data_IF_293689657477
#
_entry.id   IF_293689657477
#
_cell.length_a   1.000
_cell.length_b   1.000
_cell.length_c   1.000
_cell.angle_alpha   90.00
_cell.angle_beta   90.00
_cell.angle_gamma   90.00
#
_symmetry.space_group_name_H-M   'P 1'
#
loop_
_entity.id
_entity.type
_entity.pdbx_description
1 polymer ?
#
# COMPACT_ATOMS: atom_id res chain seq x y z
N UNK A 1 8.50 -3.04 0.85
CA UNK A 1 8.12 -1.88 1.04
C UNK A 1 6.36 -1.85 0.15
N UNK A 2 6.02 -1.22 1.17
CA UNK A 2 4.42 -0.83 0.25
C UNK A 2 3.72 -0.04 -0.17
N UNK A 3 2.54 -0.19 -0.76
CA UNK A 3 2.30 1.64 -1.43
C UNK A 3 0.95 1.60 -0.79
N UNK A 4 0.42 3.49 -0.31
CA UNK A 4 -0.95 2.93 -0.05
C UNK A 4 -1.56 3.88 -1.12
N UNK A 5 -2.42 3.35 -1.40
CA UNK A 5 -3.40 4.32 -2.01
C UNK A 5 -4.10 5.51 -1.07
N UNK A 6 -4.44 5.49 -0.02
CA UNK A 6 -4.47 6.93 0.34
C UNK A 6 -3.41 8.03 0.30
N UNK A 7 -2.12 7.69 0.05
CA UNK A 7 -0.80 9.00 -0.22
C UNK A 7 -0.84 8.78 -1.59
N UNK A 8 -1.03 7.80 -2.18
CA UNK A 8 -1.18 7.79 -3.50
C UNK A 8 -2.36 8.53 -4.13
N UNK A 9 -3.59 9.15 -4.18
CA UNK A 9 -4.59 9.62 -4.04
C UNK A 9 -4.28 10.81 -3.51
N UNK A 10 -3.32 11.33 -2.02
CA UNK A 10 -3.53 12.42 -1.99
C UNK A 10 -2.02 13.36 -2.57
N UNK A 11 -1.24 12.16 -3.28
CA UNK A 11 -0.61 13.06 -3.42
C UNK A 11 -0.07 13.53 -5.50
N UNK A 12 -0.73 12.61 -6.10
CA UNK A 12 -1.05 12.42 -7.42
C UNK A 12 -2.00 13.32 -7.77
N UNK A 13 -3.30 13.57 -7.59
CA UNK A 13 -4.40 14.09 -7.56
C UNK A 13 -4.91 14.75 -6.73
N UNK A 14 -4.67 15.15 -5.35
CA UNK A 14 -4.45 15.86 -4.63
C UNK A 14 -5.99 16.04 -3.90
N UNK A 15 -6.61 14.56 -3.88
CA UNK A 15 -8.11 13.95 -3.37
C UNK A 15 -7.83 13.28 -2.28
N UNK A 16 -8.55 13.20 -1.45
CA UNK A 16 -9.10 12.48 -0.28
C UNK A 16 -9.50 10.58 -0.67
N UNK A 17 -9.01 9.62 0.15
CA UNK A 17 -8.74 8.20 -0.25
C UNK A 17 -10.44 8.07 0.02
N UNK A 18 -11.28 8.24 -1.19
CA UNK A 18 -12.84 7.89 -1.54
C UNK A 18 -12.91 7.22 -3.04
N UNK A 19 -12.20 6.48 -3.64
CA UNK A 19 -12.62 5.93 -4.63
C UNK A 19 -12.24 6.39 -5.70
N UNK A 20 -11.37 7.95 -5.90
CA UNK A 20 -11.61 8.73 -6.64
C UNK A 20 -10.09 8.92 -7.66
N UNK A 21 -8.79 7.86 -7.03
CA UNK A 21 -8.13 7.56 -8.10
C UNK A 21 -8.04 6.49 -8.90
N UNK A 22 -8.12 6.95 -10.18
CA UNK A 22 -8.48 5.67 -11.41
C UNK A 22 -7.53 5.17 -11.01
N UNK A 23 -7.73 3.53 -12.11
CA UNK A 23 -6.39 2.62 -12.15
C UNK A 23 -5.68 3.19 -12.96
N UNK A 24 -5.55 3.66 -14.03
CA UNK A 24 -4.73 4.39 -14.41
C UNK A 24 -3.52 5.20 -13.99
N UNK A 25 -4.37 5.87 -12.77
CA UNK A 25 -3.28 7.08 -12.04
C UNK A 25 -2.59 6.39 -11.17
N UNK A 26 -3.42 5.21 -10.50
CA UNK A 26 -2.90 4.55 -9.46
C UNK A 26 -1.64 3.55 -10.20
N UNK A 27 -1.74 3.15 -11.54
CA UNK A 27 -0.74 2.05 -12.31
C UNK A 27 0.47 2.86 -12.28
N UNK A 28 0.35 3.95 -13.20
CA UNK A 28 1.29 4.84 -13.54
C UNK A 28 2.05 5.34 -12.28
N UNK A 29 1.19 5.62 -10.85
CA UNK A 29 1.80 5.79 -10.03
C UNK A 29 3.08 4.72 -9.37
N UNK A 30 2.77 3.53 -9.07
CA UNK A 30 3.00 2.06 -8.78
C UNK A 30 4.27 1.64 -9.73
N UNK A 31 3.94 1.79 -10.72
CA UNK A 31 4.94 1.83 -11.79
C UNK A 31 6.12 2.47 -11.55
N UNK A 32 6.01 3.84 -11.32
CA UNK A 32 7.39 5.01 -11.10
C UNK A 32 7.79 4.60 -9.29
N UNK A 33 7.08 4.25 -8.90
CA UNK A 33 7.53 3.74 -7.21
C UNK A 33 8.69 2.44 -7.39
N UNK A 34 8.15 1.07 -8.02
CA UNK A 34 8.63 -0.15 -8.48
C UNK A 34 10.09 0.56 -9.30
N UNK A 35 10.15 0.89 -10.30
CA UNK A 35 10.83 1.48 -11.44
C UNK A 35 12.42 2.39 -10.15
N UNK A 36 11.68 2.61 -9.02
CA UNK A 36 12.99 3.94 -8.67
C UNK A 36 13.28 3.02 -7.57
N UNK A 37 13.16 1.53 -6.95
CA UNK A 37 14.22 0.70 -6.32
C UNK A 37 13.96 -0.61 -6.15
N UNK A 38 15.17 -1.01 -5.38
CA UNK A 38 15.62 -2.52 -5.49
C UNK A 38 14.89 -3.65 -4.99
N UNK A 39 14.06 -2.77 -3.72
CA UNK A 39 13.49 -3.61 -2.76
C UNK A 39 11.67 -3.76 -3.27
N UNK A 40 11.35 -5.53 -2.80
CA UNK A 40 9.94 -6.00 -3.55
C UNK A 40 8.98 -4.54 -2.99
N UNK A 41 8.24 -4.30 -4.22
CA UNK A 41 7.10 -3.80 -3.70
C UNK A 41 5.48 -4.44 -3.99
N UNK A 42 4.80 -4.43 -2.83
CA UNK A 42 3.81 -4.83 -2.26
C UNK A 42 2.61 -3.38 -2.53
N UNK A 43 1.68 -3.44 -3.77
CA UNK A 43 0.87 -2.10 -4.09
C UNK A 43 -0.91 -2.28 -3.82
N UNK A 44 -1.24 -1.46 -2.98
CA UNK A 44 -2.20 -1.10 -2.76
C UNK A 44 -3.06 -0.99 -3.69
N UNK A 45 -3.83 -1.72 -4.37
CA UNK A 45 -4.47 -2.33 -5.49
C UNK A 45 -6.31 -2.07 -5.09
N UNK A 46 -6.74 -1.25 -4.30
CA UNK A 46 -8.15 -0.84 -3.65
C UNK A 46 -8.69 -2.15 -3.70
N UNK A 47 -10.14 -1.99 -4.39
CA UNK A 47 -11.23 -2.99 -4.67
C UNK A 47 -10.22 -4.44 -5.61
N UNK A 48 -9.19 -3.50 -6.68
CA UNK A 48 -9.24 -4.66 -7.95
C UNK A 48 -10.08 -3.95 -8.85
N UNK A 49 -10.47 -2.61 -9.02
CA UNK A 49 -10.83 -1.39 -9.81
C UNK A 49 -12.44 -2.24 -10.64
N UNK A 50 -12.61 -3.00 -9.95
CA UNK A 50 -14.20 -3.62 -10.59
C UNK A 50 -15.01 -4.97 -9.93
N UNK A 51 -15.27 -5.65 -10.82
CA UNK A 51 -15.52 -7.17 -10.62
C UNK A 51 -14.49 -8.22 -10.92
N UNK A 52 -14.73 -9.48 -10.86
CA UNK A 52 -13.27 -10.72 -10.76
C UNK A 52 -12.58 -10.33 -12.15
N UNK A 53 -13.16 -10.01 -13.07
CA UNK A 53 -12.08 -9.72 -14.83
C UNK A 53 -11.45 -8.27 -14.29
N UNK A 54 -12.14 -7.14 -13.82
CA UNK A 54 -11.03 -6.42 -13.53
C UNK A 54 -9.91 -6.61 -12.60
N UNK A 55 -10.11 -7.60 -11.68
CA UNK A 55 -9.29 -8.36 -10.48
C UNK A 55 -7.69 -9.06 -11.29
N UNK A 56 -8.82 -9.66 -12.55
CA UNK A 56 -7.52 -10.15 -13.18
C UNK A 56 -7.09 -9.53 -14.45
N UNK A 57 -7.40 -8.36 -14.71
CA UNK A 57 -6.45 -7.51 -15.99
C UNK A 57 -5.78 -6.51 -14.46
N UNK A 58 -6.19 -6.47 -13.18
CA UNK A 58 -5.40 -5.58 -12.35
C UNK A 58 -4.13 -6.26 -12.32
N UNK A 59 -4.23 -7.56 -11.94
CA UNK A 59 -2.91 -8.69 -11.64
C UNK A 59 -1.93 -8.30 -12.93
N UNK A 60 -2.55 -8.74 -14.19
CA UNK A 60 -1.41 -8.61 -15.49
C UNK A 60 -0.64 -7.43 -15.12
N UNK A 61 -1.64 -6.56 -15.22
CA UNK A 61 -0.89 -5.10 -15.08
C UNK A 61 0.32 -4.57 -13.85
N UNK A 62 -0.16 -5.25 -12.99
CA UNK A 62 1.03 -5.06 -12.02
C UNK A 62 2.30 -6.37 -12.29
N UNK A 63 1.85 -7.34 -12.59
CA UNK A 63 3.10 -8.31 -12.99
C UNK A 63 3.68 -7.32 -13.99
N UNK A 64 3.27 -6.85 -14.74
CA UNK A 64 4.07 -6.06 -16.38
C UNK A 64 4.79 -4.90 -16.14
N UNK A 65 4.83 -4.70 -14.89
CA UNK A 65 5.36 -3.53 -14.18
C UNK A 65 6.41 -3.83 -13.18
N UNK A 66 6.84 -5.31 -12.86
CA UNK A 66 7.47 -5.95 -12.33
C UNK A 66 7.09 -5.58 -10.51
N UNK A 67 6.03 -5.37 -9.99
CA UNK A 67 5.50 -5.39 -8.92
C UNK A 67 5.65 -6.36 -8.28
N UNK A 68 6.47 -6.68 -6.94
CA UNK A 68 6.45 -8.00 -6.27
C UNK A 68 4.82 -8.33 -5.40
N UNK A 69 4.39 -7.51 -5.59
CA UNK A 69 2.60 -7.87 -4.98
C UNK A 69 2.00 -7.21 -5.14
N UNK A 70 0.33 -7.35 -4.78
CA UNK A 70 -0.51 -6.54 -4.80
C UNK A 70 -1.40 -7.18 -3.59
N UNK A 71 -2.37 -5.94 -2.95
CA UNK A 71 -3.43 -6.44 -2.28
C UNK A 71 -4.71 -5.66 -2.60
N UNK A 72 -5.65 -6.31 -2.66
CA UNK A 72 -7.26 -5.72 -2.47
C UNK A 72 -8.07 -6.10 -1.51
N UNK A 73 -9.18 -5.03 -1.26
CA UNK A 73 -10.42 -5.48 -0.26
C UNK A 73 -11.60 -5.86 -0.70
N UNK A 74 -11.91 -6.18 0.26
CA UNK A 74 -13.55 -6.66 -0.01
C UNK A 74 -14.59 -5.11 0.38
N UNK A 75 -14.02 -3.73 0.12
CA UNK A 75 -15.03 -2.83 -0.03
C UNK A 75 -15.95 -2.86 -1.19
N UNK A 76 -17.08 -2.14 -1.33
CA UNK A 76 -17.68 -1.66 -2.62
C UNK A 76 -17.49 -0.88 -2.76
N UNK A 77 -16.94 -0.61 -4.30
CA UNK A 77 -16.84 0.65 -4.91
C UNK A 77 -17.52 1.92 -4.83
N UNK A 78 -17.22 3.06 -4.72
CA UNK A 78 -16.12 3.58 -4.28
C UNK A 78 -15.61 3.43 -2.96
N UNK A 79 -14.59 2.85 -2.93
CA UNK A 79 -13.92 2.54 -1.87
C UNK A 79 -13.94 4.04 -0.71
N UNK A 80 -13.61 3.53 0.75
CA UNK A 80 -13.23 4.38 1.70
C UNK A 80 -11.77 4.24 2.65
N UNK A 81 -10.76 4.83 3.03
CA UNK A 81 -10.20 4.72 3.99
C UNK A 81 -10.31 3.90 5.15
N UNK A 82 -9.72 2.86 5.61
CA UNK A 82 -9.84 2.05 6.48
C UNK A 82 -10.66 2.31 7.82
N UNK A 83 -9.88 3.19 7.76
CA UNK A 83 -9.87 4.14 9.41
C UNK A 83 -11.40 5.28 9.36
N UNK A 84 -11.99 5.36 8.13
CA UNK A 84 -13.67 5.79 8.13
C UNK A 84 -14.43 5.36 8.28
N UNK A 85 -15.97 6.07 8.54
CA UNK A 85 -16.81 5.36 8.78
C UNK A 85 -17.30 5.31 7.41
N UNK A 86 -18.83 4.59 7.27
CA UNK A 86 -19.73 4.40 6.31
C UNK A 86 -19.18 3.21 5.09
N UNK A 87 -17.98 2.39 5.48
CA UNK A 87 -17.70 1.57 4.47
C UNK A 87 -18.91 0.46 4.16
N UNK A 88 -19.18 -0.05 3.16
CA UNK A 88 -19.52 -1.41 2.94
C UNK A 88 -18.58 -2.35 1.78
N UNK A 89 -19.13 -3.71 2.08
CA UNK A 89 -18.24 -4.33 1.68
C UNK A 89 -19.21 -5.37 0.44
N UNK A 90 -18.62 -6.23 -0.26
CA UNK A 90 -19.22 -7.43 -1.21
C UNK A 90 -19.48 -8.38 -0.50
N UNK A 91 -20.16 -9.60 -1.20
CA UNK A 91 -20.54 -10.72 -0.84
C UNK A 91 -18.97 -11.50 -0.25
N UNK A 92 -18.69 -12.27 0.41
CA UNK A 92 -17.44 -13.26 0.31
C UNK A 92 -17.34 -14.07 -0.70
N UNK A 93 -18.11 -14.37 -1.60
CA UNK A 93 -17.97 -15.17 -2.57
C UNK A 93 -17.69 -13.98 -3.76
N UNK A 94 -17.83 -13.09 -3.90
CA UNK A 94 -17.28 -12.13 -4.87
C UNK A 94 -16.14 -12.06 -4.60
N UNK A 95 -15.55 -11.79 -3.40
CA UNK A 95 -14.21 -11.07 -3.13
C UNK A 95 -13.47 -12.94 -3.33
N UNK A 96 -13.97 -13.55 -2.85
CA UNK A 96 -13.07 -15.14 -3.31
C UNK A 96 -13.46 -15.36 -4.63
N UNK A 97 -13.71 -14.75 -5.37
CA UNK A 97 -14.01 -14.96 -7.14
C UNK A 97 -12.86 -13.86 -7.69
N UNK A 98 -12.73 -12.48 -6.62
CA UNK A 98 -11.93 -11.66 -7.47
C UNK A 98 -10.36 -12.52 -6.75
N UNK A 99 -10.15 -12.97 -6.14
CA UNK A 99 -8.78 -13.58 -5.40
C UNK A 99 -8.25 -14.65 -6.51
N UNK A 100 -9.18 -15.69 -6.90
CA UNK A 100 -9.31 -16.70 -7.76
C UNK A 100 -8.81 -16.02 -9.41
N UNK A 101 -9.79 -14.79 -9.25
CA UNK A 101 -9.27 -14.76 -11.09
C UNK A 101 -7.78 -13.82 -10.89
N UNK A 102 -7.24 -13.11 -9.18
CA UNK A 102 -5.80 -12.65 -9.51
C UNK A 102 -4.72 -13.92 -9.57
N UNK A 103 -5.24 -15.36 -8.99
CA UNK A 103 -4.07 -16.04 -9.02
C UNK A 103 -3.72 -16.88 -10.63
N UNK A 104 -5.38 -17.25 -11.04
CA UNK A 104 -5.16 -17.51 -12.26
C UNK A 104 -3.93 -16.47 -13.33
N UNK A 105 -4.46 -15.28 -13.15
CA UNK A 105 -3.63 -14.19 -14.04
C UNK A 105 -2.11 -14.60 -13.70
N UNK A 106 -1.74 -14.38 -12.26
CA UNK A 106 -0.54 -15.01 -12.17
C UNK A 106 0.07 -16.06 -12.72
N UNK A 107 -0.84 -17.04 -12.20
CA UNK A 107 -0.45 -19.00 -12.88
C UNK A 107 -0.21 -18.82 -14.73
N UNK A 108 -1.16 -17.62 -15.51
CA UNK A 108 -0.87 -17.57 -16.72
C UNK A 108 0.05 -16.82 -17.24
N UNK A 109 1.15 -16.04 -16.35
CA UNK A 109 1.60 -14.79 -16.84
C UNK A 109 2.93 -15.43 -16.58
N UNK A 110 2.60 -16.80 -15.43
CA UNK A 110 4.40 -17.61 -14.80
C UNK A 110 4.86 -16.36 -13.81
N UNK A 111 3.98 -16.34 -13.51
CA UNK A 111 4.25 -14.78 -12.28
C UNK A 111 4.64 -15.39 -10.99
N UNK A 112 5.13 -15.18 -10.01
CA UNK A 112 5.77 -15.19 -8.62
C UNK A 112 4.81 -14.05 -7.78
N UNK A 113 4.04 -13.25 -8.23
CA UNK A 113 2.88 -12.25 -7.60
C UNK A 113 2.44 -12.45 -6.35
N UNK A 114 2.90 -11.92 -5.14
CA UNK A 114 2.10 -12.35 -3.83
C UNK A 114 0.51 -11.58 -4.07
N UNK A 115 -0.08 -12.23 -3.70
CA UNK A 115 -1.28 -11.75 -3.64
C UNK A 115 -1.95 -11.74 -2.00
N UNK A 116 -2.10 -9.84 -2.03
CA UNK A 116 -2.74 -10.04 -0.22
C UNK A 116 -4.16 -9.69 -0.69
N UNK A 117 -5.09 -10.11 0.12
CA UNK A 117 -6.47 -9.86 0.53
C UNK A 117 -7.35 -9.74 1.51
N UNK A 118 -7.27 -8.27 1.51
CA UNK A 118 -7.80 -7.20 3.14
C UNK A 118 -9.07 -7.25 3.43
N UNK A 119 -9.37 -7.45 4.31
CA UNK A 119 -10.84 -7.11 4.72
C UNK A 119 -11.14 -6.49 5.72
N UNK A 120 -12.35 -5.40 4.82
CA UNK A 120 -12.66 -4.63 5.81
C UNK A 120 -13.94 -5.03 6.94
N UNK A 121 -14.73 -6.26 6.97
CA UNK A 121 -15.47 -6.90 7.93
C UNK A 121 -15.02 -6.51 8.83
N UNK A 122 -14.70 -6.37 10.03
CA UNK A 122 -14.21 -6.23 11.13
C UNK A 122 -15.27 -4.97 12.17
N UNK A 123 -15.65 -4.28 11.18
CA UNK A 123 -16.37 -2.71 11.59
C UNK A 123 -17.50 -2.81 11.42
N UNK A 124 -18.02 -3.77 10.13
CA UNK A 124 -19.28 -4.44 9.48
C UNK A 124 -20.11 -5.37 10.50
N UNK A 125 -19.56 -6.72 10.16
CA UNK A 125 -20.05 -7.51 10.01
C UNK A 125 -19.56 -8.13 11.92
N UNK A 126 -18.40 -7.86 11.78
CA UNK A 126 -17.62 -8.42 13.85
C UNK A 126 -16.70 -9.20 13.11
N UNK A 127 -16.25 -9.24 14.92
CA UNK A 127 -14.46 -10.51 14.67
C UNK A 127 -15.05 -11.45 14.06
N UNK A 128 -15.49 -12.65 14.92
CA UNK A 128 -16.73 -14.19 13.85
C UNK A 128 -16.23 -13.77 12.23
N UNK A 129 -16.92 -13.04 11.64
CA UNK A 129 -17.73 -13.65 10.43
C UNK A 129 -16.23 -12.65 9.60
N UNK A 130 -15.21 -12.04 9.56
CA UNK A 130 -13.83 -11.55 9.49
C UNK A 130 -13.07 -12.90 9.56
N UNK A 131 -13.07 -13.19 10.45
CA UNK A 131 -12.22 -14.74 10.37
C UNK A 131 -12.99 -15.67 9.41
N UNK A 132 -13.90 -15.57 9.22
CA UNK A 132 -14.64 -16.38 8.17
C UNK A 132 -14.30 -16.37 6.66
N UNK A 133 -14.42 -14.75 6.71
CA UNK A 133 -13.86 -14.33 5.40
C UNK A 133 -12.24 -14.40 4.89
N UNK A 134 -11.53 -14.02 6.18
CA UNK A 134 -10.05 -14.31 6.29
C UNK A 134 -9.75 -15.78 5.77
N UNK A 135 -10.46 -16.63 6.23
CA UNK A 135 -10.30 -18.09 6.31
C UNK A 135 -10.79 -18.70 4.44
N UNK A 136 -11.78 -17.77 4.33
CA UNK A 136 -12.63 -18.36 3.00
C UNK A 136 -11.22 -17.66 1.53
N UNK A 137 -10.68 -16.40 2.08
CA UNK A 137 -9.76 -15.89 1.41
C UNK A 137 -8.44 -16.36 0.95
N UNK A 138 -8.03 -16.94 2.43
CA UNK A 138 -7.05 -17.58 2.47
C UNK A 138 -6.88 -18.87 1.46
N UNK A 139 -8.10 -19.53 1.52
CA UNK A 139 -8.27 -20.97 1.23
C UNK A 139 -8.73 -20.75 -0.31
N UNK A 140 -8.90 -19.40 -1.03
CA UNK A 140 -8.80 -19.46 -2.19
C UNK A 140 -7.52 -18.54 -3.06
N UNK A 141 -6.51 -19.18 -2.61
CA UNK A 141 -5.36 -18.66 -2.65
C UNK A 141 -4.30 -17.14 -2.57
N UNK A 142 -4.98 -17.05 -1.72
CA UNK A 142 -4.02 -15.67 -1.13
C UNK A 142 -3.11 -15.97 0.02
N UNK A 143 -1.76 -15.18 -0.12
CA UNK A 143 -0.65 -15.98 0.31
C UNK A 143 -0.71 -14.96 1.39
N UNK A 144 -1.08 -13.67 1.73
CA UNK A 144 -1.58 -13.52 3.33
C UNK A 144 -2.65 -12.67 3.67
N UNK A 145 -3.25 -12.55 4.29
CA UNK A 145 -4.49 -12.05 4.66
C UNK A 145 -4.58 -11.12 5.46
N UNK A 146 -4.52 -9.23 5.29
CA UNK A 146 -4.92 -8.06 5.67
C UNK A 146 -6.43 -7.88 6.52
N UNK A 147 -6.23 -8.11 7.55
CA UNK A 147 -7.08 -7.61 8.49
C UNK A 147 -7.33 -6.27 8.74
N UNK A 148 -8.07 -5.45 8.39
CA UNK A 148 -8.52 -3.78 8.39
C UNK A 148 -8.95 -3.64 10.39
N UNK A 149 -8.29 -2.68 11.02
CA UNK A 149 -8.43 -2.53 12.12
C UNK A 149 -9.06 -3.50 13.48
N UNK A 150 -8.13 -4.55 13.47
CA UNK A 150 -8.15 -5.36 15.01
C UNK A 150 -8.16 -4.63 16.17
N UNK A 151 -8.68 -4.76 17.24
CA UNK A 151 -9.15 -3.91 18.40
C UNK A 151 -8.74 -4.12 19.80
N UNK A 152 -7.25 -5.54 19.81
CA UNK A 152 -6.73 -5.52 20.93
C UNK A 152 -6.45 -7.20 20.28
N UNK A 153 -4.85 -6.95 21.53
CA UNK A 153 -3.64 -8.26 20.94
C UNK A 153 -4.39 -9.69 20.61
N UNK A 154 -5.43 -9.57 21.82
CA UNK A 154 -5.97 -11.15 21.98
C UNK A 154 -6.81 -11.58 20.22
N UNK A 155 -7.72 -9.96 20.04
CA UNK A 155 -7.86 -10.65 18.06
C UNK A 155 -7.01 -10.97 17.14
N UNK A 156 -5.56 -10.30 17.67
CA UNK A 156 -4.93 -10.50 16.92
C UNK A 156 -3.96 -11.52 16.98
N UNK A 157 -3.85 -12.76 18.10
CA UNK A 157 -3.11 -13.84 18.52
C UNK A 157 -4.29 -14.81 18.11
N UNK A 158 -5.89 -14.68 18.18
CA UNK A 158 -6.41 -15.79 17.89
C UNK A 158 -6.71 -15.57 16.03
N UNK A 159 -6.25 -14.62 15.12
CA UNK A 159 -6.41 -14.15 14.01
C UNK A 159 -5.20 -15.21 13.51
N UNK A 160 -4.13 -15.49 13.70
CA UNK A 160 -2.98 -15.65 13.68
C UNK A 160 -2.85 -17.27 14.29
N UNK A 161 -4.00 -17.48 15.10
CA UNK A 161 -3.97 -18.87 15.38
C UNK A 161 -5.17 -19.78 14.17
N UNK A 162 -5.65 -19.06 13.84
CA UNK A 162 -6.90 -19.15 12.96
C UNK A 162 -6.54 -19.03 11.04
N UNK A 163 -5.42 -18.28 10.68
CA UNK A 163 -5.32 -17.91 9.20
C UNK A 163 -3.62 -18.58 9.43
N UNK A 164 -3.95 -19.94 8.00
CA UNK A 164 -2.67 -20.57 8.08
C UNK A 164 -1.60 -19.61 7.25
N UNK A 165 -1.85 -18.72 6.49
CA UNK A 165 -0.96 -17.95 5.75
C UNK A 165 -0.68 -16.72 6.89
N UNK A 166 0.43 -15.97 6.40
CA UNK A 166 0.88 -14.59 6.95
C UNK A 166 -0.46 -13.62 7.32
N UNK A 167 -0.84 -13.24 8.51
CA UNK A 167 -1.61 -12.00 9.02
C UNK A 167 -0.50 -10.61 8.64
N UNK A 168 -1.38 -9.60 8.04
CA UNK A 168 -1.35 -8.97 7.84
C UNK A 168 -2.09 -7.34 8.51
N UNK A 169 -1.68 -6.29 9.03
CA UNK A 169 -2.38 -5.38 9.52
C UNK A 169 -1.95 -3.97 9.41
N UNK A 170 -2.47 -2.66 9.35
CA UNK A 170 -1.71 -1.20 9.33
C UNK A 170 -1.78 -1.34 11.19
N UNK A 171 -0.81 -0.19 11.21
CA UNK A 171 -0.59 0.46 12.20
C UNK A 171 -0.56 2.37 11.94
N UNK A 172 -1.50 2.99 12.53
CA UNK A 172 -1.75 4.29 11.56
C UNK A 172 -1.42 5.40 13.27
N UNK A 173 -0.58 5.64 13.49
CA UNK A 173 -1.26 6.98 14.80
C UNK A 173 -2.34 7.69 14.48
N UNK A 174 -2.96 7.24 15.88
CA UNK A 174 -4.29 8.14 15.70
C UNK A 174 -5.24 7.92 15.01
N UNK A 175 -5.21 6.29 14.66
CA UNK A 175 -6.21 5.58 13.64
C UNK A 175 -7.19 4.54 14.84
N UNK A 176 -8.23 3.87 14.08
CA UNK A 176 -9.16 3.17 14.82
C UNK A 176 -7.99 1.78 15.61
N UNK A 177 -7.08 1.35 15.26
CA UNK A 177 -6.21 0.67 15.09
C UNK A 177 -5.55 1.06 16.79
N UNK A 178 -5.43 -0.10 17.96
CA UNK A 178 -4.97 0.45 18.82
C UNK A 178 -3.26 0.71 18.89
N UNK A 179 -2.73 1.03 19.82
CA UNK A 179 -1.17 1.66 19.69
C UNK A 179 -0.72 0.23 20.56
N UNK A 180 -0.19 -0.40 19.24
CA UNK A 180 0.54 -2.34 19.83
C UNK A 180 1.89 -1.90 19.39
N UNK A 181 2.75 -2.53 20.63
CA UNK A 181 4.56 -2.84 19.81
C UNK A 181 4.77 -3.68 19.08
N UNK A 182 5.59 -3.16 18.08
CA UNK A 182 6.53 -4.01 17.27
C UNK A 182 6.65 -5.93 17.69
N UNK A 183 7.55 -5.53 18.94
CA UNK A 183 7.57 -6.98 19.42
C UNK A 183 6.74 -7.44 20.19
N UNK A 184 5.55 -6.91 20.55
CA UNK A 184 4.78 -8.11 20.74
C UNK A 184 3.84 -8.44 19.83
N UNK A 185 3.73 -7.57 18.79
CA UNK A 185 3.28 -8.41 17.24
C UNK A 185 4.43 -9.43 17.06
N UNK A 186 5.47 -9.24 16.96
CA UNK A 186 6.25 -10.42 16.66
C UNK A 186 6.29 -11.19 17.41
N UNK A 187 6.17 -11.40 18.16
CA UNK A 187 5.68 -12.10 19.35
C UNK A 187 4.83 -13.50 19.07
N UNK A 188 3.54 -12.34 18.95
CA UNK A 188 2.51 -13.36 18.66
C UNK A 188 2.29 -13.66 17.63
N UNK A 189 3.07 -13.60 16.42
CA UNK A 189 3.64 -14.42 15.08
C UNK A 189 3.16 -13.34 13.89
N UNK A 190 2.71 -12.33 14.11
CA UNK A 190 2.75 -11.44 13.02
C UNK A 190 3.83 -11.12 11.74
N UNK A 191 3.68 -11.35 11.07
CA UNK A 191 5.03 -11.50 10.41
C UNK A 191 4.91 -10.03 8.88
N UNK A 192 3.79 -9.36 8.98
CA UNK A 192 3.68 -8.19 7.96
C UNK A 192 2.97 -6.97 8.73
N UNK A 193 3.50 -6.38 9.36
CA UNK A 193 2.75 -4.43 9.44
C UNK A 193 2.99 -3.81 8.25
N UNK A 194 2.09 -2.90 7.84
CA UNK A 194 1.84 -1.58 7.04
C UNK A 194 1.93 -0.92 8.12
N UNK A 195 3.08 0.51 7.81
CA UNK A 195 2.44 1.45 8.67
C UNK A 195 2.34 2.79 7.25
N UNK A 196 1.37 2.69 7.14
CA UNK A 196 1.01 3.93 6.00
C UNK A 196 0.91 4.99 6.46
N UNK A 197 1.07 6.24 5.56
CA UNK A 197 1.55 7.76 6.00
C UNK A 197 2.82 8.03 6.11
N UNK A 198 3.83 6.93 6.60
CA UNK A 198 5.21 7.25 7.66
C UNK A 198 5.80 8.05 6.98
N UNK A 199 5.96 8.11 5.66
CA UNK A 199 6.45 9.26 5.33
C UNK A 199 5.86 10.57 4.71
N UNK A 200 4.52 10.59 4.33
CA UNK A 200 3.75 11.38 4.29
C UNK A 200 3.09 12.55 4.82
N UNK A 201 2.84 11.75 5.98
CA UNK A 201 2.62 13.35 7.01
C UNK A 201 3.86 13.74 7.34
N UNK A 202 5.19 13.44 7.63
CA UNK A 202 6.15 14.22 8.21
C UNK A 202 6.66 15.16 6.62
N UNK A 203 6.30 14.49 5.58
CA UNK A 203 7.16 15.35 4.23
C UNK A 203 5.58 16.38 4.78
N UNK A 204 4.29 16.28 4.17
CA UNK A 204 3.47 17.49 5.00
C UNK A 204 3.79 18.63 5.83
N UNK A 205 4.14 18.47 6.89
CA UNK A 205 4.74 19.05 7.82
C UNK A 205 6.19 20.23 7.64
N UNK A 206 6.92 19.39 6.97
CA UNK A 206 7.67 20.11 6.55
C UNK A 206 7.73 21.08 5.38
N UNK A 207 6.53 21.08 4.38
CA UNK A 207 6.09 21.80 3.71
C UNK A 207 5.92 22.49 3.86
N UNK A 208 4.91 22.59 4.94
CA UNK A 208 3.97 23.51 5.30
C UNK A 208 5.04 24.57 6.41
N UNK A 209 6.11 24.23 7.22
CA UNK A 209 7.06 24.75 7.83
C UNK A 209 7.83 25.83 7.05
N UNK A 210 8.08 25.28 5.58
CA UNK A 210 8.75 25.98 4.91
C UNK A 210 7.91 27.03 4.35
N UNK A 211 6.82 26.49 3.56
CA UNK A 211 5.91 27.72 3.26
C UNK A 211 5.06 28.77 4.56
N UNK A 212 5.55 28.59 5.23
CA UNK A 212 4.96 29.27 6.28
C UNK A 212 6.28 30.48 6.82
N UNK A 213 8.30 29.89 6.40
CA UNK A 213 8.66 30.89 6.75
C UNK A 213 9.45 31.33 5.23
N UNK A 214 8.75 30.94 4.02
CA UNK A 214 8.64 31.87 3.05
C UNK A 214 7.39 33.13 3.20
N UNK A 215 6.64 32.99 3.73
CA UNK A 215 5.28 34.01 4.23
C UNK A 215 5.74 35.32 4.85
N UNK A 216 6.87 34.35 5.82
CA UNK A 216 7.31 35.68 6.21
C UNK A 216 8.59 36.14 5.75
N UNK A 217 9.02 35.59 4.24
CA UNK A 217 10.23 36.14 3.97
C UNK A 217 11.57 35.71 4.67
N UNK A 218 10.98 34.54 5.21
CA UNK A 218 12.36 33.94 6.23
C UNK A 218 13.55 33.15 5.05
N UNK A 219 14.30 33.72 4.18
CA UNK A 219 14.62 32.89 3.51
C UNK A 219 15.87 32.16 4.36
N UNK A 220 16.96 32.47 5.02
CA UNK A 220 17.52 31.65 5.99
C UNK A 220 17.12 30.45 6.62
N UNK A 221 16.05 30.71 6.95
CA UNK A 221 15.27 29.71 7.47
C UNK A 221 14.61 28.76 6.91
N UNK A 222 14.45 29.08 5.72
CA UNK A 222 14.03 28.17 4.21
C UNK A 222 14.88 27.43 4.00
N UNK A 223 16.42 27.97 3.86
CA UNK A 223 17.61 27.45 3.32
C UNK A 223 18.16 26.40 4.49
N UNK A 224 17.42 26.29 6.21
CA UNK A 224 17.81 25.49 6.64
C UNK A 224 16.85 24.12 6.76
N UNK A 225 15.80 24.25 6.46
CA UNK A 225 15.04 23.27 6.29
C UNK A 225 14.91 21.93 5.27
N UNK A 226 14.75 21.10 5.89
CA UNK A 226 14.57 19.42 4.99
C UNK A 226 16.48 19.66 4.39
N UNK A 227 16.54 18.84 3.46
CA UNK A 227 17.95 18.24 2.51
C UNK A 227 18.53 19.20 2.03
N UNK A 228 20.09 19.37 1.65
CA UNK A 228 20.57 20.41 1.04
C UNK A 228 20.17 20.07 -0.21
N UNK A 229 20.82 20.96 -1.22
CA UNK A 229 21.42 20.87 -2.57
C UNK A 229 22.48 19.08 -2.99
N UNK A 230 23.61 19.06 -1.99
CA UNK A 230 24.10 17.69 -2.15
C UNK A 230 23.61 16.56 -1.92
N UNK A 231 23.23 16.57 -1.02
CA UNK A 231 22.41 15.07 -0.46
C UNK A 231 21.22 14.67 -1.29
N UNK A 232 20.38 15.62 -1.68
CA UNK A 232 19.03 16.12 -2.86
C UNK A 232 19.89 15.14 -4.26
N UNK A 233 20.76 16.10 -4.74
CA UNK A 233 21.43 15.44 -5.76
C UNK A 233 22.12 13.50 -5.84
N UNK A 234 22.36 13.20 -4.41
CA UNK A 234 22.77 11.75 -4.28
C UNK A 234 21.48 11.18 -4.57
N UNK A 235 21.02 11.40 -3.27
CA UNK A 235 19.65 11.01 -3.42
C UNK A 235 18.54 10.51 -4.86
N UNK A 236 19.01 11.58 -5.69
CA UNK A 236 18.52 11.26 -6.65
C UNK A 236 18.95 10.11 -8.31
N UNK A 237 20.24 10.41 -7.02
CA UNK A 237 21.07 9.63 -8.66
C UNK A 237 21.98 10.31 -9.75
N UNK A 238 22.02 11.25 -9.57
CA UNK A 238 22.58 12.55 -10.19
C UNK A 238 24.40 12.28 -10.17
N UNK A 239 24.92 11.40 -9.87
CA UNK A 239 26.48 10.98 -9.87
C UNK A 239 26.25 9.64 -10.52
N UNK A 240 25.26 9.26 -10.70
CA UNK A 240 25.49 7.66 -11.63
C UNK A 240 24.84 8.31 -12.58
N UNK A 241 24.12 9.33 -13.21
CA UNK A 241 24.04 9.54 -14.83
C UNK A 241 25.14 10.34 -14.93
N UNK A 242 26.12 10.98 -13.99
CA UNK A 242 27.48 12.41 -14.65
C UNK A 242 28.27 11.02 -15.08
N UNK A 243 28.40 9.77 -14.24
CA UNK A 243 29.22 8.48 -14.43
C UNK A 243 29.46 7.64 -15.66
N UNK A 244 27.62 7.55 -16.58
CA UNK A 244 26.86 6.80 -17.57
C UNK A 244 27.31 8.07 -18.79
N UNK A 245 27.60 9.41 -18.65
CA UNK A 245 27.55 10.49 -19.59
C UNK A 245 29.03 10.23 -19.84
N UNK A 246 30.15 10.18 -19.00
CA UNK A 246 31.40 10.10 -19.43
C UNK A 246 31.77 9.00 -19.83
N UNK A 247 31.31 7.70 -19.48
CA UNK A 247 31.69 6.43 -20.00
C UNK A 247 31.20 6.34 -21.67
N UNK A 248 29.76 6.50 -22.02
CA UNK A 248 28.60 6.64 -23.12
C UNK A 248 28.81 7.79 -23.99
N UNK A 249 29.17 8.76 -23.28
CA UNK A 249 28.44 10.47 -23.88
C UNK A 249 29.55 10.33 -25.47
N UNK A 250 29.35 10.57 -26.06
CA UNK A 250 30.15 10.25 -27.40
C UNK A 250 30.68 11.94 -27.32
N UNK A 251 32.04 11.86 -26.80
CA UNK A 251 32.99 12.90 -27.18
C UNK A 251 33.09 13.48 -27.97
N UNK A 252 32.15 14.74 -28.29
CA UNK A 252 32.72 15.47 -29.71
C UNK A 252 34.15 16.43 -28.49
N UNK A 253 35.46 16.53 -29.22
CA UNK A 253 36.54 16.84 -28.93
C UNK A 253 36.20 18.40 -28.61
#
# INVERSE_FOLDING_TARGET
MGTSGYAISASAIGQPDLGLISFGELLERAKNIVNSVSIPVDVDADTGYGNALNAYWTAKNFIWIDAAGIRIEDQTWPKRCGHMSGKTIISKEDMVSKIAALIRAREEEGSDLVIGARTDARAIEGFEKTIERAVAYAGAGADYIYVECPQSLQEVEHLVKKIEIPLAFNLIAGGKTPNFSLSELERIGVKYISIPMVCLYPAVKAMQDALQALRNSDLEKVGELGVNWSEFNDLIGVRKWRQLEKEFGSGNP
#
